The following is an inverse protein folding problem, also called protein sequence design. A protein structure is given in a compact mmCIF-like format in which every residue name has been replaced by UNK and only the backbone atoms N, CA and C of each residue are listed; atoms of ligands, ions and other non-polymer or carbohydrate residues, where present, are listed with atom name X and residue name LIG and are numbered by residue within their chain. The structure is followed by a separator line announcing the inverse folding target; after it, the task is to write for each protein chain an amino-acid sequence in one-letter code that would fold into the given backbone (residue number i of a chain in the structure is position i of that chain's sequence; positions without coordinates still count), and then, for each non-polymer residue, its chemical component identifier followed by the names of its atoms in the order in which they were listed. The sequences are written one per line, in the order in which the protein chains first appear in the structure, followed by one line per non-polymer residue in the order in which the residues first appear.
data_IF_182317276765
#
_entry.id   IF_182317276765
#
_cell.length_a   1.000
_cell.length_b   1.000
_cell.length_c   1.000
_cell.angle_alpha   90.00
_cell.angle_beta   90.00
_cell.angle_gamma   90.00
#
_symmetry.space_group_name_H-M   'P 1'
#
loop_
_entity.id
_entity.type
_entity.pdbx_description
1 polymer ?
#
# COMPACT_ATOMS: atom_id res chain seq x y z
N UNK A 1 -2.45 9.89 15.43
CA UNK A 1 -3.11 9.37 13.99
C UNK A 1 -3.54 8.11 14.53
N UNK A 2 -4.46 8.53 13.56
CA UNK A 2 -5.89 7.37 13.75
C UNK A 2 -5.17 5.95 12.46
N UNK A 3 -5.84 4.91 12.90
CA UNK A 3 -5.40 4.12 11.94
C UNK A 3 -6.44 4.61 10.42
N UNK A 4 -7.25 4.93 10.27
CA UNK A 4 -7.09 5.77 8.87
C UNK A 4 -6.31 6.81 8.50
N UNK A 5 -5.93 7.49 9.32
CA UNK A 5 -4.69 8.71 8.76
C UNK A 5 -3.37 7.57 8.45
N UNK A 6 -3.22 6.94 8.49
CA UNK A 6 -2.02 5.86 8.28
C UNK A 6 -2.47 4.75 7.37
N UNK A 7 -3.16 4.59 6.92
CA UNK A 7 -4.13 3.71 5.54
C UNK A 7 -3.87 4.95 4.48
N UNK A 8 -4.53 6.07 4.74
CA UNK A 8 -4.22 6.88 3.76
C UNK A 8 -3.29 7.76 3.28
N UNK A 9 -2.40 7.37 4.27
CA UNK A 9 -0.70 8.22 3.49
C UNK A 9 0.03 6.85 3.18
N UNK A 10 -0.22 5.61 3.82
CA UNK A 10 0.07 4.71 3.20
C UNK A 10 -0.61 4.26 1.20
N UNK A 11 -1.56 4.51 1.40
CA UNK A 11 -2.33 4.78 0.10
C UNK A 11 -1.57 5.67 -0.78
N UNK A 12 -0.95 6.46 -0.48
CA UNK A 12 -0.67 7.41 -1.12
C UNK A 12 0.70 7.02 -1.57
N UNK A 13 1.61 6.57 -1.03
CA UNK A 13 2.91 5.79 -1.21
C UNK A 13 2.81 4.72 -1.95
N UNK A 14 1.79 3.57 -1.80
CA UNK A 14 1.86 2.60 -2.33
C UNK A 14 1.25 2.81 -3.86
N UNK A 15 0.51 3.80 -4.19
CA UNK A 15 -0.28 4.34 -5.37
C UNK A 15 0.74 4.14 -6.80
N UNK A 16 1.81 4.62 -6.77
CA UNK A 16 2.82 4.60 -7.98
C UNK A 16 3.22 3.08 -7.71
N UNK A 17 3.58 1.96 -6.91
CA UNK A 17 4.23 0.35 -7.31
C UNK A 17 3.25 0.06 -6.93
N UNK A 18 1.21 -0.05 -7.25
CA UNK A 18 0.75 -0.53 -7.45
C UNK A 18 -0.03 -0.69 -8.65
N UNK A 19 -0.46 -1.43 -9.64
CA UNK A 19 -1.05 -1.36 -10.80
C UNK A 19 -2.34 -1.67 -10.82
N UNK A 20 -2.74 -2.16 -9.35
CA UNK A 20 -4.36 -2.63 -9.46
C UNK A 20 -4.91 -1.14 -8.57
N UNK A 21 -5.50 -0.18 -9.10
CA UNK A 21 -6.04 0.97 -8.93
C UNK A 21 -7.56 0.25 -8.02
N UNK A 22 -7.72 -0.37 -7.86
CA UNK A 22 -9.13 -0.62 -7.51
C UNK A 22 -9.12 -1.68 -6.25
N UNK A 23 -8.07 -2.10 -6.12
CA UNK A 23 -7.68 -2.81 -4.59
C UNK A 23 -6.87 -1.62 -4.00
N UNK A 24 -6.54 -0.78 -4.56
CA UNK A 24 -5.76 0.59 -3.62
C UNK A 24 -7.06 0.71 -3.18
N UNK A 25 -8.85 1.16 -4.07
CA UNK A 25 -9.83 1.97 -3.28
C UNK A 25 -9.86 1.32 -2.42
N UNK A 26 -10.23 -0.43 -1.96
CA UNK A 26 -10.73 -0.91 -0.85
C UNK A 26 -9.38 -1.47 -0.19
N UNK A 27 -8.17 -0.67 0.19
CA UNK A 27 -7.38 -1.49 0.93
C UNK A 27 -7.30 -0.76 2.67
N UNK A 28 -7.14 -2.40 3.47
CA UNK A 28 -7.88 -2.29 4.64
C UNK A 28 -7.05 -3.21 5.63
N UNK A 29 -6.86 -3.26 6.63
CA UNK A 29 -6.16 -4.10 7.47
C UNK A 29 -5.53 -5.46 7.03
N UNK A 30 -6.52 -6.38 6.15
CA UNK A 30 -6.18 -7.48 5.97
C UNK A 30 -5.60 -7.72 4.27
N UNK A 31 -5.91 -6.42 3.91
CA UNK A 31 -5.66 -6.54 2.27
C UNK A 31 -3.63 -6.92 2.13
N UNK A 32 -3.13 -7.76 0.86
CA UNK A 32 -2.25 -8.52 1.07
C UNK A 32 -1.72 -7.57 -0.10
N UNK A 33 -0.40 -6.95 0.77
CA UNK A 33 -0.28 -6.00 -0.65
C UNK A 33 0.95 -6.73 -2.04
N UNK A 34 1.02 -8.07 -1.54
CA UNK A 34 1.91 -8.84 -2.83
C UNK A 34 1.00 -9.71 -3.89
N UNK A 35 -0.49 -9.72 -2.94
CA UNK A 35 -1.23 -10.96 -4.07
C UNK A 35 -2.38 -9.50 -4.14
N UNK A 36 -3.16 -8.79 -3.62
CA UNK A 36 -4.11 -8.29 -3.84
C UNK A 36 -3.52 -6.44 -4.57
N UNK A 37 -2.74 -5.93 -4.31
CA UNK A 37 -2.31 -4.66 -4.54
C UNK A 37 -0.78 -5.25 -5.74
N UNK A 38 -0.93 -6.29 -5.76
CA UNK A 38 0.28 -7.00 -6.79
C UNK A 38 1.48 -5.99 -6.59
N UNK A 39 2.16 -5.54 -5.76
CA UNK A 39 3.43 -5.70 -5.57
C UNK A 39 4.50 -5.97 -5.48
N UNK A 40 5.49 -5.96 -6.42
CA UNK A 40 6.64 -6.73 -6.18
C UNK A 40 7.45 -7.01 -4.89
N UNK A 41 7.98 -8.09 -4.34
CA UNK A 41 8.70 -7.88 -3.38
C UNK A 41 9.64 -6.82 -3.08
N UNK A 42 10.47 -6.23 -4.33
CA UNK A 42 11.43 -5.58 -4.28
C UNK A 42 10.61 -3.94 -3.96
N UNK A 43 9.69 -3.48 -4.85
CA UNK A 43 9.13 -2.30 -4.38
C UNK A 43 8.48 -2.06 -3.08
N UNK A 44 8.29 -3.49 -2.16
CA UNK A 44 7.43 -3.59 -1.07
C UNK A 44 8.88 -3.14 -0.03
N UNK A 45 9.74 -3.57 -0.27
CA UNK A 45 11.03 -2.83 0.53
C UNK A 45 11.23 -1.09 0.38
N UNK A 46 11.33 -0.64 -0.39
CA UNK A 46 11.09 0.90 -1.06
C UNK A 46 9.67 1.29 -0.25
N UNK A 47 8.72 0.76 -0.26
CA UNK A 47 7.47 1.26 0.53
C UNK A 47 7.88 1.29 2.32
N UNK A 48 8.21 0.34 2.95
CA UNK A 48 8.70 -0.20 4.24
C UNK A 48 9.69 1.25 4.52
N UNK A 49 10.58 1.55 3.45
CA UNK A 49 11.62 2.56 3.68
C UNK A 49 11.25 4.31 3.50
N UNK A 50 9.74 4.50 3.27
CA UNK A 50 9.34 5.51 2.66
C UNK A 50 8.39 5.76 4.03
N UNK A 51 7.81 5.20 5.17
CA UNK A 51 7.30 4.98 5.75
C UNK A 51 7.98 5.65 7.27
N UNK A 52 9.16 6.17 7.22
CA UNK A 52 9.93 6.72 8.14
C UNK A 52 8.85 8.09 9.13
#
# INVERSE_FOLDING_TARGET
MSKEEIIAELKNIITPYSEETIALQSIDDETDFLKDLKINSANLVDIVLDIE
#
